data_IF_811975270665
#
_entry.id   IF_811975270665
#
_cell.length_a   1.000
_cell.length_b   1.000
_cell.length_c   1.000
_cell.angle_alpha   90.00
_cell.angle_beta   90.00
_cell.angle_gamma   90.00
#
_symmetry.space_group_name_H-M   'P 1'
#
loop_
_entity.id
_entity.type
_entity.pdbx_description
1 polymer ?
#
# COMPACT_ATOMS: atom_id res chain seq x y z
N UNK A 1 -11.73 -25.97 -5.04
CA UNK A 1 -11.63 -24.18 -5.39
C UNK A 1 -10.53 -23.49 -5.05
N UNK A 2 -9.90 -23.04 -5.78
CA UNK A 2 -8.55 -22.01 -5.46
C UNK A 2 -8.93 -20.91 -4.49
N UNK A 3 -8.55 -21.00 -3.31
CA UNK A 3 -8.40 -19.89 -1.99
C UNK A 3 -8.09 -18.19 -2.65
N UNK A 4 -9.20 -17.28 -2.68
CA UNK A 4 -8.56 -16.15 -3.25
C UNK A 4 -8.73 -15.55 -1.78
N UNK A 5 -8.45 -15.95 -0.57
CA UNK A 5 -8.77 -15.09 0.88
C UNK A 5 -7.69 -14.33 1.31
N UNK A 6 -6.50 -14.72 0.63
CA UNK A 6 -5.35 -13.17 0.84
C UNK A 6 -5.40 -12.08 0.19
N UNK A 7 -6.79 -12.25 -1.01
CA UNK A 7 -6.98 -11.07 -1.43
C UNK A 7 -8.20 -10.09 -0.33
N UNK A 8 -8.61 -10.72 0.25
CA UNK A 8 -9.28 -10.72 1.49
C UNK A 8 -9.59 -10.34 2.71
N UNK A 9 -8.30 -10.95 3.42
CA UNK A 9 -7.87 -10.65 4.35
C UNK A 9 -7.32 -9.96 4.69
N UNK A 10 -8.23 -8.88 5.86
CA UNK A 10 -6.94 -7.91 6.24
C UNK A 10 -6.52 -7.65 7.30
N UNK A 11 -5.55 -8.92 7.03
CA UNK A 11 -4.28 -8.88 8.23
C UNK A 11 -3.26 -7.98 8.47
N UNK A 12 -3.70 -7.43 9.86
CA UNK A 12 -2.75 -6.32 9.63
C UNK A 12 -1.17 -6.79 9.99
N UNK A 13 -1.05 -8.27 10.47
CA UNK A 13 0.52 -8.04 10.45
C UNK A 13 1.03 -8.77 9.73
N UNK A 14 0.27 -8.81 8.21
CA UNK A 14 0.53 -9.85 6.86
C UNK A 14 2.39 -8.87 6.34
N UNK A 15 2.65 -7.78 7.24
CA UNK A 15 3.85 -7.66 6.64
C UNK A 15 5.07 -7.86 7.88
N UNK A 16 4.92 -8.19 8.81
CA UNK A 16 5.14 -8.32 9.85
C UNK A 16 6.22 -10.12 10.03
N UNK A 17 7.51 -9.40 10.24
CA UNK A 17 8.91 -10.37 10.63
C UNK A 17 8.23 -11.52 10.64
N UNK A 18 8.85 -12.79 10.05
CA UNK A 18 9.04 -13.93 10.90
C UNK A 18 10.16 -14.65 10.73
N UNK A 19 10.46 -14.83 12.03
CA UNK A 19 12.42 -15.54 12.05
C UNK A 19 12.64 -16.09 11.19
N UNK A 20 12.19 -17.06 10.59
CA UNK A 20 12.61 -18.34 9.37
C UNK A 20 12.03 -17.78 8.24
N UNK A 21 11.26 -16.31 7.54
CA UNK A 21 11.26 -16.34 6.68
C UNK A 21 12.24 -15.46 6.09
N UNK A 22 12.80 -15.36 4.70
CA UNK A 22 13.61 -14.52 3.90
C UNK A 22 12.88 -13.38 3.92
N UNK A 23 13.49 -12.25 3.80
CA UNK A 23 12.74 -10.62 3.75
C UNK A 23 12.94 -10.37 2.34
N UNK A 24 12.40 -9.00 2.19
CA UNK A 24 12.69 -8.26 0.83
C UNK A 24 12.43 -6.95 1.41
N UNK A 25 12.82 -5.51 0.28
CA UNK A 25 12.78 -4.32 1.06
C UNK A 25 11.04 -3.79 0.26
N UNK A 26 10.51 -3.17 1.09
CA UNK A 26 9.48 -2.77 0.66
C UNK A 26 8.78 -1.51 1.20
N UNK A 27 7.85 -0.06 0.95
CA UNK A 27 7.08 0.80 0.87
C UNK A 27 5.95 0.47 1.58
N UNK A 28 5.33 0.48 2.49
CA UNK A 28 3.97 0.36 3.29
C UNK A 28 3.49 1.21 3.60
N UNK A 29 2.22 1.90 3.01
CA UNK A 29 1.37 2.74 3.49
C UNK A 29 0.72 2.71 4.57
N UNK A 30 0.92 3.19 5.63
CA UNK A 30 0.36 2.97 6.91
C UNK A 30 -1.03 3.46 7.36
N UNK A 31 -1.23 4.56 6.20
CA UNK A 31 -2.88 5.16 6.54
C UNK A 31 -2.56 6.65 5.83
N UNK A 32 -3.82 7.39 5.66
CA UNK A 32 -4.36 8.52 5.22
C UNK A 32 -2.74 9.47 5.52
N UNK A 33 -2.89 10.50 4.87
CA UNK A 33 -1.53 11.37 4.73
C UNK A 33 -0.44 11.85 4.54
N UNK A 34 0.59 12.62 4.69
CA UNK A 34 2.02 12.69 4.04
C UNK A 34 2.54 11.90 3.67
N UNK A 35 3.95 12.23 3.66
CA UNK A 35 5.06 11.47 3.59
C UNK A 35 5.09 10.63 4.66
N UNK A 36 5.14 10.99 6.13
CA UNK A 36 4.80 10.21 7.47
C UNK A 36 3.90 9.07 7.50
N UNK A 37 3.28 8.90 6.29
CA UNK A 37 2.92 7.24 6.31
C UNK A 37 3.37 6.09 5.09
N UNK A 38 4.33 6.93 4.66
CA UNK A 38 5.08 6.26 4.04
C UNK A 38 6.25 4.75 5.04
N UNK A 39 6.62 3.62 5.05
CA UNK A 39 6.97 3.11 5.78
C UNK A 39 7.91 1.51 4.67
N UNK A 40 9.53 2.42 4.78
CA UNK A 40 10.45 1.56 4.09
C UNK A 40 11.11 0.59 4.71
N UNK A 41 10.55 -0.56 4.72
CA UNK A 41 11.04 -1.55 5.92
C UNK A 41 10.69 -3.04 5.54
N UNK A 42 11.92 -3.92 6.14
CA UNK A 42 11.73 -5.22 5.99
C UNK A 42 10.31 -6.19 6.13
N UNK A 43 9.67 -6.80 4.87
CA UNK A 43 8.45 -7.58 4.80
C UNK A 43 9.03 -8.46 4.47
N UNK A 44 8.15 -9.82 4.85
CA UNK A 44 8.68 -11.39 4.49
C UNK A 44 8.05 -11.21 2.88
N UNK A 45 8.89 -12.05 2.06
CA UNK A 45 8.78 -12.61 0.55
C UNK A 45 8.07 -13.12 0.61
N UNK A 46 6.79 -13.06 -0.31
CA UNK A 46 5.72 -13.73 -0.78
C UNK A 46 5.71 -14.56 -1.48
N UNK A 47 4.53 -15.56 -0.98
CA UNK A 47 4.66 -16.98 -1.54
C UNK A 47 2.80 -17.04 -2.89
N UNK A 48 3.80 -16.90 -3.69
CA UNK A 48 2.82 -16.96 -4.92
C UNK A 48 1.88 -18.41 -4.49
N UNK A 49 0.61 -17.97 -4.82
CA UNK A 49 -0.38 -19.04 -4.92
C UNK A 49 -0.41 -20.15 -6.04
N UNK A 50 -1.40 -20.78 -6.35
CA UNK A 50 -1.56 -21.42 -7.22
C UNK A 50 -2.30 -20.31 -8.88
N UNK A 51 -1.14 -20.70 -10.02
CA UNK A 51 -1.39 -20.19 -10.94
C UNK A 51 -0.65 -18.13 -10.78
N UNK A 52 -0.36 -18.22 -9.53
CA UNK A 52 0.45 -16.90 -9.63
C UNK A 52 2.02 -16.87 -10.04
N UNK A 53 2.65 -15.51 -10.45
CA UNK A 53 4.12 -15.79 -10.41
C UNK A 53 5.06 -14.83 -9.15
N UNK A 54 5.84 -15.15 -8.70
CA UNK A 54 7.04 -14.15 -7.79
C UNK A 54 7.78 -13.43 -8.44
N UNK A 55 7.45 -12.03 -8.92
CA UNK A 55 8.33 -11.57 -9.71
C UNK A 55 9.86 -10.77 -8.86
N UNK A 56 10.77 -10.38 -9.61
CA UNK A 56 11.74 -9.76 -8.75
C UNK A 56 11.64 -8.42 -9.60
N UNK A 57 11.54 -7.17 -8.50
CA UNK A 57 11.30 -5.62 -8.67
C UNK A 57 12.60 -5.01 -9.44
N UNK A 58 12.92 -4.57 -10.12
CA UNK A 58 13.88 -4.04 -10.76
C UNK A 58 13.76 -2.24 -10.88
N UNK A 59 12.51 -2.30 -11.16
CA UNK A 59 12.05 -1.06 -10.88
C UNK A 59 10.31 -0.34 -11.09
N UNK A 60 9.41 0.28 -10.48
CA UNK A 60 8.52 0.78 -10.32
C UNK A 60 7.89 1.90 -10.82
N UNK A 61 6.64 1.64 -11.83
CA UNK A 61 6.81 2.94 -11.92
C UNK A 61 5.35 4.02 -10.91
N UNK A 62 5.75 5.06 -10.83
CA UNK A 62 5.38 5.81 -9.67
C UNK A 62 3.65 6.47 -10.74
N UNK A 63 2.50 6.36 -10.01
CA UNK A 63 1.52 6.47 -10.40
C UNK A 63 0.68 7.53 -9.65
N UNK A 64 -0.16 8.14 -9.89
CA UNK A 64 -0.94 9.62 -9.29
C UNK A 64 -2.20 8.34 -8.32
N UNK A 65 -2.54 7.17 -8.44
CA UNK A 65 -2.96 6.60 -7.94
C UNK A 65 -2.64 6.07 -6.43
N UNK A 66 -1.52 5.98 -6.38
CA UNK A 66 -0.96 6.25 -5.20
C UNK A 66 -0.91 7.07 -4.35
N UNK A 67 -0.62 7.90 -5.11
CA UNK A 67 -0.26 9.63 -4.62
C UNK A 67 -1.84 9.39 -3.62
N UNK A 68 -2.98 9.60 -4.22
CA UNK A 68 -4.57 9.92 -4.50
C UNK A 68 -5.01 9.05 -3.64
N UNK A 69 -4.54 7.76 -3.34
CA UNK A 69 -4.79 6.71 -2.61
C UNK A 69 -4.64 7.20 -0.64
N UNK A 70 -3.16 7.69 -0.78
CA UNK A 70 -2.34 7.65 0.15
C UNK A 70 -3.46 9.18 0.96
N UNK A 71 -3.01 10.04 -0.02
CA UNK A 71 -3.84 11.47 0.22
C UNK A 71 -5.50 11.36 1.13
N UNK A 72 -5.92 10.70 0.96
CA UNK A 72 -7.73 10.38 0.83
C UNK A 72 -8.02 10.97 -0.64
N UNK A 73 -7.87 11.46 -1.37
CA UNK A 73 -8.22 12.38 -2.72
C UNK A 73 -9.52 11.87 -3.30
N UNK A 74 -10.25 10.36 -2.83
CA UNK A 74 -11.34 9.92 -3.32
C UNK A 74 -12.04 9.98 -2.86
N UNK A 75 -12.51 11.01 -1.31
CA UNK A 75 -12.98 11.70 -0.36
C UNK A 75 -14.05 11.88 -0.72
N UNK A 76 -15.10 12.30 -0.90
CA UNK A 76 -16.53 12.70 -1.66
C UNK A 76 -16.41 14.51 -1.17
N UNK A 77 -15.55 14.59 0.01
CA UNK A 77 -15.38 15.94 0.47
C UNK A 77 -14.28 16.90 -0.07
N UNK A 78 -13.29 16.29 -1.30
CA UNK A 78 -12.39 16.61 -1.78
C UNK A 78 -12.50 17.75 -2.80
N UNK A 79 -12.34 18.50 -3.06
CA UNK A 79 -12.19 19.96 -4.30
C UNK A 79 -10.98 20.25 -4.94
N UNK A 80 -10.21 19.61 -4.54
CA UNK A 80 -8.77 20.59 -5.03
C UNK A 80 -8.23 19.27 -5.94
N UNK A 81 -6.88 19.85 -6.66
CA UNK A 81 -5.98 18.83 -7.83
C UNK A 81 -4.96 18.23 -6.65
N UNK A 82 -4.59 17.18 -7.38
CA UNK A 82 -3.43 16.35 -6.40
C UNK A 82 -2.46 17.48 -6.34
N UNK A 83 -1.53 18.06 -6.66
CA UNK A 83 -1.06 19.32 -6.91
C UNK A 83 -0.85 20.14 -5.66
N UNK A 84 -2.07 20.54 -5.27
CA UNK A 84 -2.17 21.62 -4.27
C UNK A 84 -2.43 20.89 -3.23
N UNK A 85 -1.96 19.59 -2.86
CA UNK A 85 -2.34 19.18 -1.38
C UNK A 85 -0.69 18.70 -0.72
N UNK A 86 -0.96 20.44 -0.04
CA UNK A 86 0.36 20.77 0.90
C UNK A 86 0.15 19.55 2.30
N UNK A 87 0.99 19.49 2.74
CA UNK A 87 1.50 18.82 4.02
C UNK A 87 0.87 18.80 4.87
N UNK A 88 0.04 20.09 5.15
CA UNK A 88 -0.70 20.91 6.29
C UNK A 88 -1.78 21.31 6.06
N UNK A 89 -2.46 20.25 5.25
CA UNK A 89 -3.82 20.09 4.55
C UNK A 89 -4.55 19.69 6.01
N UNK A 90 -5.46 19.94 6.94
CA UNK A 90 -6.00 19.45 7.64
C UNK A 90 -7.06 18.03 7.42
N UNK A 91 -7.69 17.98 5.76
CA UNK A 91 -8.52 17.25 5.23
C UNK A 91 -8.08 15.66 4.67
N UNK A 92 -6.32 15.34 5.69
CA UNK A 92 -6.37 14.20 5.38
C UNK A 92 -6.45 12.77 6.21
N UNK A 93 -7.89 12.78 6.65
CA UNK A 93 -8.38 11.61 7.86
C UNK A 93 -9.28 11.07 7.76
N UNK A 94 -9.87 11.00 6.02
CA UNK A 94 -11.01 10.81 5.38
C UNK A 94 -11.08 9.50 5.57
N UNK A 95 -11.72 8.84 6.24
CA UNK A 95 -12.09 7.08 6.47
C UNK A 95 -12.71 6.68 4.83
N UNK A 96 -13.30 7.64 4.04
CA UNK A 96 -13.89 7.22 2.76
C UNK A 96 -13.00 7.91 1.58
N UNK A 97 -11.62 7.81 1.74
CA UNK A 97 -10.87 8.21 1.08
C UNK A 97 -10.24 7.42 0.13
N UNK A 98 -10.74 6.42 -0.22
CA UNK A 98 -10.51 5.38 -1.72
C UNK A 98 -11.02 4.78 -2.66
N UNK A 99 -10.80 4.32 -3.67
CA UNK A 99 -11.26 4.24 -5.16
C UNK A 99 -12.41 3.12 -5.08
N UNK A 100 -13.72 3.89 -5.12
CA UNK A 100 -15.35 3.28 -4.76
C UNK A 100 -15.16 2.26 -3.72
N UNK A 101 -13.92 1.96 -2.39
CA UNK A 101 -14.20 1.60 -1.01
C UNK A 101 -12.75 2.33 0.09
N UNK A 102 -13.37 2.46 0.87
CA UNK A 102 -12.28 2.47 1.79
C UNK A 102 -10.80 1.88 1.47
N UNK A 103 -9.79 2.61 2.22
CA UNK A 103 -8.73 2.20 1.73
C UNK A 103 -8.29 1.06 2.91
N UNK A 104 -7.63 -0.17 2.56
CA UNK A 104 -7.50 -1.13 3.81
C UNK A 104 -5.86 -1.06 4.14
N UNK A 105 -5.82 0.12 4.81
CA UNK A 105 -4.04 0.07 5.42
C UNK A 105 -4.08 -1.34 6.27
N UNK A 106 -2.22 -1.77 6.65
CA UNK A 106 -1.27 -1.25 5.99
C UNK A 106 -2.01 -1.88 4.50
N UNK A 107 -0.50 -0.72 3.49
CA UNK A 107 -1.10 -1.37 2.43
C UNK A 107 0.25 -1.26 1.00
N UNK A 108 0.68 -2.42 0.57
CA UNK A 108 1.56 -1.90 -0.71
C UNK A 108 0.75 -2.72 -2.15
N UNK A 109 0.80 -1.87 -3.01
CA UNK A 109 0.31 -1.52 -4.37
C UNK A 109 1.04 -2.70 -5.02
N UNK A 110 2.29 -1.98 -5.15
CA UNK A 110 3.49 -3.03 -5.97
C UNK A 110 4.11 -3.44 -4.93
N UNK A 111 4.63 -4.58 -4.96
CA UNK A 111 5.65 -5.59 -3.69
C UNK A 111 6.54 -4.87 -4.56
N UNK A 112 7.27 -4.46 -4.14
CA UNK A 112 8.79 -4.05 -4.53
C UNK A 112 9.31 -4.91 -3.79
N UNK A 113 10.43 -6.21 -4.66
CA UNK A 113 11.51 -6.65 -4.17
C UNK A 113 13.21 -6.64 -4.60
N UNK A 114 12.99 -5.44 -4.12
CA UNK A 114 14.49 -4.70 -3.98
C UNK A 114 15.64 -5.65 -3.05
N UNK A 115 16.50 -6.78 -3.77
CA UNK A 115 17.59 -7.92 -3.42
C UNK A 115 18.91 -6.99 -3.75
N UNK A 116 19.94 -6.90 -3.04
CA UNK A 116 20.60 -6.84 -3.34
C UNK A 116 21.70 -8.25 -3.99
#
# INVERSE_FOLDING_TARGET
>A
MCDFSYLLHNDPERFSLKPDHPTMKAVITTGTGGYDKLDYRDVPVPVPGPGEVLLRVLGAGVNNTEINTRLGWYSASVKSGTGQFSADNPRFTTEDGGWNAPPLFPLSREPTAAGK
#
